data_IF_873174947549
#
_entry.id   IF_873174947549
#
_cell.length_a   1.000
_cell.length_b   1.000
_cell.length_c   1.000
_cell.angle_alpha   90.00
_cell.angle_beta   90.00
_cell.angle_gamma   90.00
#
_symmetry.space_group_name_H-M   'P 1'
#
loop_
_entity.id
_entity.type
_entity.pdbx_description
1 polymer ?
#
# COMPACT_ATOMS: atom_id res chain seq x y z
N UNK A 1 -19.23 -24.68 20.03
CA UNK A 1 -19.12 -23.33 20.36
C UNK A 1 -18.25 -23.68 21.29
N UNK A 2 -16.25 -23.39 21.68
CA UNK A 2 -16.06 -23.81 22.40
C UNK A 2 -15.30 -22.55 22.83
N UNK A 3 -14.60 -22.12 24.01
CA UNK A 3 -14.06 -21.42 24.68
C UNK A 3 -12.58 -20.89 24.17
N UNK A 4 -11.83 -22.15 23.16
CA UNK A 4 -10.77 -22.11 22.60
C UNK A 4 -11.14 -21.41 21.50
N UNK A 5 -11.97 -21.59 20.56
CA UNK A 5 -12.40 -20.87 19.28
C UNK A 5 -12.89 -19.41 19.38
N UNK A 6 -13.30 -19.34 20.46
CA UNK A 6 -13.95 -17.94 20.56
C UNK A 6 -12.48 -16.66 20.50
N UNK A 7 -11.49 -16.98 21.57
CA UNK A 7 -10.34 -16.81 21.79
C UNK A 7 -9.50 -16.55 20.45
N UNK A 8 -9.56 -17.99 19.59
CA UNK A 8 -8.87 -17.42 18.08
C UNK A 8 -9.73 -16.36 17.52
N UNK A 9 -10.96 -16.61 17.22
CA UNK A 9 -11.55 -15.51 16.32
C UNK A 9 -11.77 -14.31 17.38
N UNK A 10 -11.39 -13.92 18.22
CA UNK A 10 -11.45 -12.31 18.92
C UNK A 10 -10.13 -11.92 18.78
N UNK A 11 -8.92 -12.66 18.82
CA UNK A 11 -7.69 -12.51 19.00
C UNK A 11 -7.44 -12.56 17.82
N UNK A 12 -7.38 -13.14 16.51
CA UNK A 12 -6.99 -13.76 15.87
C UNK A 12 -5.35 -14.32 15.98
N UNK A 13 -5.70 -15.22 16.90
CA UNK A 13 -4.72 -16.13 17.43
C UNK A 13 -3.66 -16.84 16.40
N UNK A 14 -2.30 -16.53 15.74
CA UNK A 14 -2.09 -17.40 14.91
C UNK A 14 -1.11 -18.08 16.07
N UNK A 15 -1.48 -19.75 15.73
CA UNK A 15 -0.40 -20.82 16.41
C UNK A 15 0.88 -20.66 16.57
N UNK A 16 1.96 -20.65 17.65
CA UNK A 16 2.83 -20.98 17.33
C UNK A 16 4.19 -21.62 18.74
N UNK A 17 4.89 -22.21 18.10
CA UNK A 17 5.84 -23.03 18.80
C UNK A 17 7.36 -22.51 19.09
N UNK A 18 8.04 -23.07 19.91
CA UNK A 18 9.18 -22.28 20.00
C UNK A 18 10.66 -23.04 19.42
N UNK A 19 10.38 -24.16 18.38
CA UNK A 19 11.29 -24.51 17.76
C UNK A 19 11.40 -23.87 16.27
N UNK A 20 10.22 -23.42 15.53
CA UNK A 20 10.24 -22.75 14.11
C UNK A 20 10.62 -20.91 14.40
N UNK A 21 10.36 -20.73 16.21
CA UNK A 21 10.95 -19.47 15.90
C UNK A 21 12.92 -19.16 15.94
N UNK A 22 12.76 -20.57 17.00
CA UNK A 22 14.40 -20.88 17.36
C UNK A 22 15.29 -20.71 15.80
N UNK A 23 14.39 -21.63 15.15
CA UNK A 23 15.06 -21.89 13.71
C UNK A 23 15.40 -20.49 12.59
N UNK A 24 14.08 -19.79 12.53
CA UNK A 24 14.36 -18.26 11.74
C UNK A 24 14.83 -17.12 12.58
N UNK A 25 14.79 -17.24 13.64
CA UNK A 25 15.93 -16.64 14.25
C UNK A 25 17.36 -16.85 14.31
N UNK A 26 17.93 -17.97 14.09
CA UNK A 26 19.17 -18.74 13.66
C UNK A 26 19.28 -18.56 12.62
N UNK A 27 18.45 -18.51 11.34
CA UNK A 27 18.94 -17.88 10.23
C UNK A 27 19.28 -16.15 9.90
N UNK A 28 18.34 -15.66 10.85
CA UNK A 28 18.72 -14.49 10.74
C UNK A 28 19.67 -13.71 11.10
N UNK A 29 20.06 -14.53 12.56
CA UNK A 29 21.28 -14.13 13.25
C UNK A 29 22.48 -14.45 12.81
N UNK A 30 22.91 -15.17 11.76
CA UNK A 30 23.37 -15.22 10.68
C UNK A 30 24.09 -15.04 9.98
N UNK A 31 22.65 -14.26 9.12
CA UNK A 31 23.06 -13.03 8.30
C UNK A 31 23.02 -12.06 8.55
N UNK A 32 22.49 -11.46 9.67
CA UNK A 32 22.89 -10.24 10.31
C UNK A 32 24.56 -10.81 10.76
N UNK A 33 25.61 -11.51 11.01
CA UNK A 33 26.21 -11.90 11.36
C UNK A 33 27.57 -11.62 9.90
N UNK A 34 27.27 -12.65 9.12
CA UNK A 34 27.73 -12.41 7.33
C UNK A 34 28.21 -11.08 6.81
N UNK A 35 26.81 -10.12 7.20
CA UNK A 35 26.51 -9.03 6.75
C UNK A 35 27.59 -8.04 7.49
N UNK A 36 27.62 -8.28 8.63
CA UNK A 36 28.32 -7.29 9.81
C UNK A 36 29.81 -7.27 9.58
N UNK A 37 30.19 -8.61 9.15
CA UNK A 37 31.65 -8.86 9.14
C UNK A 37 32.23 -9.37 7.89
N UNK A 38 31.37 -9.56 6.74
CA UNK A 38 31.47 -9.50 5.44
C UNK A 38 32.51 -11.16 5.19
N UNK A 39 31.98 -11.69 6.34
CA UNK A 39 32.84 -12.98 6.28
C UNK A 39 32.30 -14.20 4.93
N UNK A 40 31.26 -14.30 4.62
CA UNK A 40 30.25 -14.63 3.36
C UNK A 40 29.42 -13.83 2.60
N UNK A 41 28.66 -14.43 1.93
CA UNK A 41 27.66 -13.79 0.89
C UNK A 41 26.04 -14.42 1.51
N UNK A 42 25.81 -12.85 1.65
CA UNK A 42 24.19 -13.11 2.61
C UNK A 42 23.17 -13.93 1.65
N UNK A 43 22.18 -14.30 2.20
CA UNK A 43 21.32 -14.86 2.06
C UNK A 43 20.48 -13.77 0.37
N UNK A 44 19.96 -14.27 -0.11
CA UNK A 44 19.75 -13.69 -1.63
C UNK A 44 18.26 -13.38 -1.24
N UNK A 45 18.12 -13.08 -0.37
CA UNK A 45 16.72 -11.79 0.33
C UNK A 45 14.97 -13.03 0.65
N UNK A 46 15.00 -14.05 0.54
CA UNK A 46 14.09 -15.02 0.60
C UNK A 46 14.52 -15.94 0.95
N UNK A 47 13.74 -16.71 2.06
CA UNK A 47 13.77 -18.61 2.18
C UNK A 47 12.58 -18.74 3.17
N UNK A 48 11.92 -20.03 2.58
CA UNK A 48 10.33 -20.49 3.59
C UNK A 48 10.78 -21.80 4.51
N UNK A 49 10.34 -21.66 4.94
CA UNK A 49 10.65 -23.01 6.16
C UNK A 49 9.26 -23.71 6.37
N UNK A 50 9.40 -25.11 6.23
CA UNK A 50 8.15 -25.47 6.75
C UNK A 50 8.55 -27.07 7.44
N UNK A 51 7.86 -27.18 8.67
CA UNK A 51 8.33 -28.74 9.36
C UNK A 51 6.95 -29.37 9.47
N UNK A 52 5.76 -29.39 9.02
CA UNK A 52 4.76 -29.97 8.74
C UNK A 52 4.66 -31.76 8.45
N UNK A 53 5.80 -31.78 7.53
CA UNK A 53 5.99 -32.99 6.96
C UNK A 53 8.18 -32.82 6.58
N UNK A 54 8.12 -33.40 7.33
CA UNK A 54 9.59 -33.68 7.50
C UNK A 54 10.31 -31.92 7.56
N UNK A 55 11.35 -32.08 7.47
CA UNK A 55 11.95 -30.82 7.32
C UNK A 55 12.12 -30.22 5.78
N UNK A 56 11.13 -29.24 5.43
CA UNK A 56 11.57 -28.38 4.02
C UNK A 56 11.88 -27.20 4.43
N UNK A 57 12.85 -26.17 3.38
CA UNK A 57 13.25 -25.21 3.21
C UNK A 57 13.56 -25.07 1.73
N UNK A 58 13.06 -23.61 1.32
CA UNK A 58 13.59 -23.07 -0.13
C UNK A 58 13.79 -21.97 -0.12
N UNK A 59 15.07 -21.51 -0.99
CA UNK A 59 15.43 -20.27 -1.03
C UNK A 59 15.18 -19.94 -2.48
N UNK A 60 14.78 -18.99 -2.76
CA UNK A 60 15.03 -18.30 -3.92
C UNK A 60 15.17 -16.87 -3.57
N UNK A 61 15.50 -16.06 -5.08
CA UNK A 61 15.32 -14.83 -5.12
C UNK A 61 14.12 -14.03 -5.79
N UNK A 62 13.25 -13.02 -4.98
CA UNK A 62 11.81 -12.71 -5.15
C UNK A 62 12.42 -11.41 -5.90
N UNK A 63 11.35 -11.27 -6.58
CA UNK A 63 11.90 -10.05 -7.73
C UNK A 63 11.33 -8.72 -7.28
N UNK A 64 12.21 -7.72 -7.88
CA UNK A 64 12.10 -6.49 -7.30
C UNK A 64 11.01 -5.61 -8.01
N UNK A 65 9.38 -5.75 -7.19
CA UNK A 65 8.36 -4.94 -8.47
C UNK A 65 8.98 -3.26 -8.70
N UNK A 66 9.19 -3.04 -9.67
CA UNK A 66 9.71 -1.95 -9.91
C UNK A 66 8.48 -0.41 -10.16
N UNK A 67 7.38 -1.05 -9.90
CA UNK A 67 6.12 0.09 -9.31
C UNK A 67 5.83 -0.34 -7.97
N UNK A 68 6.64 -0.55 -7.39
CA UNK A 68 6.53 -0.98 -5.73
C UNK A 68 6.33 0.27 -4.75
N UNK A 69 5.06 0.95 -4.32
CA UNK A 69 4.78 1.84 -3.39
C UNK A 69 5.76 2.57 -2.71
N UNK A 70 6.66 1.67 -2.39
CA UNK A 70 7.40 1.94 -1.21
C UNK A 70 9.42 2.48 -1.79
N UNK A 71 9.47 1.52 -2.15
CA UNK A 71 11.00 1.43 -2.75
C UNK A 71 11.24 1.60 -4.27
N UNK A 72 9.87 2.08 -5.24
CA UNK A 72 10.30 2.41 -6.46
C UNK A 72 10.19 4.30 -6.32
N UNK A 73 11.73 4.59 -6.81
CA UNK A 73 11.70 6.19 -7.05
C UNK A 73 10.64 6.65 -7.97
N UNK A 74 9.78 5.75 -8.93
CA UNK A 74 8.86 6.72 -9.64
C UNK A 74 7.53 6.80 -9.41
N UNK A 75 7.17 7.87 -9.81
CA UNK A 75 5.52 8.46 -9.69
C UNK A 75 4.86 7.28 -10.11
N UNK A 76 3.78 6.96 -9.34
CA UNK A 76 2.57 5.75 -9.98
C UNK A 76 1.68 6.08 -10.52
N UNK A 77 1.37 5.52 -11.65
CA UNK A 77 0.17 6.31 -12.68
C UNK A 77 -0.65 5.63 -12.05
N UNK A 78 -1.77 6.72 -12.24
CA UNK A 78 -3.15 6.32 -12.32
C UNK A 78 -4.05 6.55 -13.59
N UNK A 79 -4.60 5.24 -14.03
CA UNK A 79 -5.42 5.87 -15.37
C UNK A 79 -6.66 5.94 -14.92
N UNK A 80 -7.33 7.46 -15.42
CA UNK A 80 -8.99 7.47 -15.44
C UNK A 80 -9.60 7.89 -16.54
N UNK A 81 -10.09 6.53 -16.77
CA UNK A 81 -10.97 6.39 -17.89
C UNK A 81 -11.98 7.52 -18.15
N UNK A 82 -12.80 7.96 -17.32
CA UNK A 82 -13.67 9.05 -17.44
C UNK A 82 -13.75 10.09 -16.59
N UNK A 83 -12.90 11.24 -16.41
CA UNK A 83 -13.05 11.78 -15.53
C UNK A 83 -14.08 13.28 -15.14
N UNK A 84 -14.65 13.02 -15.62
CA UNK A 84 -16.24 13.79 -15.84
C UNK A 84 -17.15 12.99 -15.09
N UNK A 85 -17.25 11.94 -14.53
CA UNK A 85 -17.76 11.28 -13.73
C UNK A 85 -16.78 10.28 -12.44
N UNK A 86 -15.86 10.41 -12.71
CA UNK A 86 -15.07 9.91 -11.46
C UNK A 86 -14.84 10.69 -10.57
N UNK A 87 -15.66 10.15 -9.13
CA UNK A 87 -15.45 10.94 -8.30
C UNK A 87 -14.52 10.46 -7.28
N UNK A 88 -14.33 11.60 -6.69
CA UNK A 88 -12.89 11.44 -5.10
C UNK A 88 -13.37 10.30 -4.33
N UNK A 89 -14.33 10.10 -3.90
CA UNK A 89 -15.06 8.34 -3.57
C UNK A 89 -14.03 7.48 -3.92
N UNK A 90 -14.37 7.18 -5.24
CA UNK A 90 -14.01 5.97 -6.35
C UNK A 90 -12.30 6.05 -6.00
N UNK A 91 -11.73 6.70 -6.22
CA UNK A 91 -10.30 6.94 -5.90
C UNK A 91 -10.22 6.54 -4.40
N UNK A 92 -10.74 6.93 -3.49
CA UNK A 92 -9.99 6.31 -2.44
C UNK A 92 -10.62 4.89 -1.74
N UNK A 93 -11.51 4.31 -2.47
CA UNK A 93 -12.24 2.87 -3.25
C UNK A 93 -11.27 1.98 -3.38
N UNK A 94 -10.72 2.48 -4.56
CA UNK A 94 -9.59 2.45 -5.18
C UNK A 94 -8.27 1.68 -4.60
N UNK A 95 -7.70 3.18 -4.00
CA UNK A 95 -6.68 2.73 -2.67
C UNK A 95 -6.86 2.06 -1.63
N UNK A 96 -8.34 1.95 -0.89
CA UNK A 96 -8.23 0.82 0.12
C UNK A 96 -8.54 -0.70 -0.65
N UNK A 97 -9.39 -0.89 -1.33
CA UNK A 97 -9.70 -2.13 -2.04
C UNK A 97 -8.38 -2.66 -2.66
N UNK A 98 -7.75 -2.35 -4.18
CA UNK A 98 -6.64 -2.68 -4.75
C UNK A 98 -5.79 -3.22 -3.90
N UNK A 99 -5.45 -4.41 -4.35
CA UNK A 99 -4.60 -5.39 -3.57
C UNK A 99 -3.15 -4.59 -3.96
N UNK A 100 -2.81 -3.91 -5.02
CA UNK A 100 -1.34 -3.11 -5.14
C UNK A 100 -1.22 -1.84 -4.22
N UNK A 101 -2.52 -1.03 -3.40
CA UNK A 101 -2.51 -0.65 -2.50
C UNK A 101 -2.62 -0.56 -0.82
N UNK A 102 -3.79 -1.91 -0.89
CA UNK A 102 -4.20 -2.06 0.27
C UNK A 102 -4.20 -0.82 1.48
N UNK A 103 -4.24 0.39 0.89
CA UNK A 103 -4.54 1.52 2.29
C UNK A 103 -5.44 1.28 2.93
N UNK A 104 -5.12 1.70 4.30
CA UNK A 104 -6.60 1.26 5.58
C UNK A 104 -7.58 2.97 5.35
N UNK A 105 -6.38 3.97 6.04
CA UNK A 105 -7.32 5.18 5.84
C UNK A 105 -7.02 6.26 5.08
N UNK A 106 -6.67 6.56 3.74
CA UNK A 106 -5.78 6.76 2.77
C UNK A 106 -6.27 8.66 2.71
N UNK A 107 -4.98 9.59 2.93
CA UNK A 107 -5.19 11.02 3.21
C UNK A 107 -5.27 11.74 1.99
N UNK A 108 -5.56 12.54 1.21
CA UNK A 108 -5.32 12.66 -0.48
C UNK A 108 -5.38 14.53 0.08
N UNK A 109 -4.46 14.38 -0.72
CA UNK A 109 -3.94 16.18 -1.01
C UNK A 109 -3.62 16.54 -2.32
N UNK A 110 -3.01 17.73 -2.61
CA UNK A 110 -2.93 18.00 -4.06
C UNK A 110 -2.18 19.26 -3.72
N UNK A 111 -2.06 19.97 -4.70
CA UNK A 111 -1.40 21.59 -5.01
C UNK A 111 -2.45 21.51 -6.42
N UNK A 112 -3.01 23.33 -6.32
CA UNK A 112 -4.22 23.78 -6.97
C UNK A 112 -3.33 25.37 -6.88
N UNK A 113 -3.07 25.53 -7.99
CA UNK A 113 -2.14 26.89 -7.77
C UNK A 113 -1.35 27.75 -6.63
N UNK A 114 -0.41 26.68 -6.86
CA UNK A 114 0.24 26.89 -5.60
C UNK A 114 0.11 26.57 -4.29
N UNK A 115 -0.71 26.20 -4.43
CA UNK A 115 -1.36 25.87 -2.41
C UNK A 115 -1.64 24.36 -2.79
N UNK A 116 -1.48 24.08 -1.28
CA UNK A 116 -1.54 22.71 -0.93
C UNK A 116 -3.30 22.58 -0.49
N UNK A 117 -3.99 22.27 -0.85
CA UNK A 117 -5.51 21.48 -1.20
C UNK A 117 -5.58 20.57 -0.38
N UNK A 118 -6.12 20.20 0.71
CA UNK A 118 -6.62 18.83 1.11
C UNK A 118 -8.25 18.68 0.73
N UNK A 119 -8.12 17.46 -0.14
CA UNK A 119 -9.15 16.58 -0.93
C UNK A 119 -9.96 16.19 0.08
N UNK A 120 -9.20 15.07 0.83
CA UNK A 120 -10.19 14.50 2.12
C UNK A 120 -8.94 14.03 3.17
N UNK A 121 -9.89 13.85 4.35
CA UNK A 121 -8.40 13.18 5.43
C UNK A 121 -9.54 12.84 6.63
N UNK A 122 -9.47 11.60 6.62
CA UNK A 122 -10.24 11.07 8.14
C UNK A 122 -9.78 10.68 8.81
N UNK A 123 -8.77 10.74 9.24
CA UNK A 123 -7.77 11.30 10.44
C UNK A 123 -8.01 12.15 11.62
N UNK A 124 -8.59 12.96 10.94
CA UNK A 124 -8.74 14.51 12.06
C UNK A 124 -10.12 14.92 11.79
N UNK A 125 -10.70 14.90 12.86
CA UNK A 125 -12.57 15.04 12.83
C UNK A 125 -13.25 16.15 12.36
N UNK A 126 -12.10 16.92 12.06
CA UNK A 126 -12.86 18.32 12.13
C UNK A 126 -12.18 18.96 10.44
N UNK A 127 -11.02 18.25 9.97
CA UNK A 127 -11.06 17.87 8.71
C UNK A 127 -11.77 17.51 7.88
N UNK A 128 -11.94 15.97 8.18
CA UNK A 128 -12.86 14.92 7.76
C UNK A 128 -14.47 15.78 7.46
N UNK A 129 -15.34 16.23 8.05
CA UNK A 129 -16.45 16.63 8.50
C UNK A 129 -16.44 18.12 7.51
N UNK A 130 -15.41 19.11 7.42
CA UNK A 130 -15.66 19.75 6.04
C UNK A 130 -15.05 19.30 5.13
N UNK A 131 -14.23 18.11 4.47
CA UNK A 131 -13.83 17.78 3.47
C UNK A 131 -14.46 16.53 2.70
N UNK A 132 -15.64 16.23 3.47
CA UNK A 132 -16.56 14.83 3.60
C UNK A 132 -17.27 15.04 2.47
N UNK A 133 -17.70 16.52 2.14
CA UNK A 133 -18.52 17.17 0.79
C UNK A 133 -17.79 17.05 -0.64
N UNK A 134 -16.54 17.05 -0.76
CA UNK A 134 -15.89 16.44 -1.75
C UNK A 134 -15.97 15.13 -2.29
N UNK A 135 -16.09 14.36 -1.18
CA UNK A 135 -16.05 12.56 -2.13
C UNK A 135 -17.16 12.58 -2.99
N UNK A 136 -18.03 13.25 -3.24
CA UNK A 136 -19.59 13.25 -4.40
C UNK A 136 -19.23 14.27 -5.27
N UNK A 137 -18.22 15.03 -5.68
CA UNK A 137 -17.68 15.74 -6.25
C UNK A 137 -16.50 15.02 -7.49
N UNK A 138 -17.07 15.03 -8.70
CA UNK A 138 -15.85 14.45 -9.40
C UNK A 138 -14.59 15.13 -9.31
N UNK A 139 -13.60 14.41 -9.97
CA UNK A 139 -11.74 14.82 -9.75
C UNK A 139 -11.78 16.77 -10.90
N UNK A 140 -12.78 16.19 -11.92
CA UNK A 140 -12.93 17.85 -12.33
C UNK A 140 -13.34 19.35 -11.82
N UNK A 141 -14.62 18.91 -10.96
CA UNK A 141 -15.06 19.53 -10.35
C UNK A 141 -14.44 20.36 -9.35
N UNK A 142 -13.28 19.25 -8.46
CA UNK A 142 -12.55 19.58 -7.73
C UNK A 142 -11.33 20.61 -8.11
N UNK A 143 -10.92 20.67 -9.46
CA UNK A 143 -9.96 21.77 -9.88
C UNK A 143 -8.81 20.44 -10.00
N UNK A 144 -8.76 19.34 -10.64
CA UNK A 144 -8.21 17.96 -10.97
C UNK A 144 -8.17 18.02 -12.14
N UNK A 145 -6.70 18.32 -12.97
CA UNK A 145 -5.95 18.18 -14.13
C UNK A 145 -5.33 16.86 -14.14
N UNK A 146 -5.56 16.62 -15.50
CA UNK A 146 -4.31 15.78 -16.45
C UNK A 146 -2.80 16.21 -16.17
N UNK A 147 -2.56 14.78 -15.64
CA UNK A 147 -1.14 14.95 -15.03
C UNK A 147 -0.66 15.46 -13.53
N UNK A 148 -1.63 15.62 -12.74
CA UNK A 148 -1.70 16.38 -11.83
C UNK A 148 -1.16 14.97 -10.63
N UNK A 149 -0.61 15.71 -9.54
CA UNK A 149 0.11 14.82 -8.54
C UNK A 149 -0.84 15.15 -7.41
N UNK A 150 -0.94 13.74 -6.81
CA UNK A 150 -1.61 13.07 -5.64
C UNK A 150 -1.22 12.81 -4.48
N UNK A 151 -0.46 13.81 -3.56
CA UNK A 151 -0.25 13.21 -2.16
C UNK A 151 -1.06 12.58 -1.33
N UNK A 152 -0.43 11.50 -0.97
CA UNK A 152 -1.42 10.01 -0.84
C UNK A 152 -0.61 9.76 0.59
N UNK A 153 -1.44 9.99 1.69
CA UNK A 153 -0.43 9.71 2.97
C UNK A 153 -1.59 8.73 3.88
N UNK A 154 -0.30 7.39 4.13
CA UNK A 154 -1.79 6.51 5.20
C UNK A 154 -0.72 5.81 6.59
N UNK A 155 -1.72 5.18 7.24
CA UNK A 155 -1.27 4.70 8.24
C UNK A 155 -0.26 3.59 7.71
N UNK A 156 -0.44 3.12 6.97
CA UNK A 156 -0.13 1.88 5.98
C UNK A 156 1.64 2.08 5.42
N UNK A 157 2.16 3.35 5.38
CA UNK A 157 3.18 4.12 5.25
C UNK A 157 3.57 4.99 6.05
N UNK A 158 4.65 5.59 6.20
CA UNK A 158 5.84 6.55 6.98
C UNK A 158 5.93 7.24 6.14
N UNK A 159 5.97 7.13 4.82
CA UNK A 159 6.53 8.36 3.79
C UNK A 159 4.79 8.50 2.95
N UNK A 160 4.69 9.72 2.08
CA UNK A 160 3.88 10.02 1.18
C UNK A 160 3.94 9.83 -0.05
N UNK A 161 3.26 8.98 -0.42
CA UNK A 161 2.66 8.14 -1.54
C UNK A 161 2.57 9.27 -2.44
N UNK A 162 3.24 9.45 -4.09
CA UNK A 162 2.67 10.28 -4.84
C UNK A 162 2.24 9.99 -6.40
N UNK A 163 1.12 9.67 -6.14
CA UNK A 163 -0.17 9.45 -7.40
C UNK A 163 0.02 10.45 -8.73
N UNK A 164 0.57 9.79 -9.87
CA UNK A 164 0.30 10.81 -11.04
C UNK A 164 -0.88 10.45 -11.72
N UNK A 165 -2.05 11.61 -11.56
CA UNK A 165 -3.45 10.94 -12.34
C UNK A 165 -2.71 11.24 -13.74
N UNK A 166 -3.50 10.24 -14.48
CA UNK A 166 -3.49 10.28 -16.38
C UNK A 166 -4.88 10.15 -16.58
N UNK A 167 -5.47 10.94 -17.38
CA UNK A 167 -7.05 11.02 -17.65
C UNK A 167 -6.53 10.11 -19.01
N UNK A 168 -7.32 9.30 -19.75
CA UNK A 168 -7.23 8.04 -20.82
C UNK A 168 -8.51 9.06 -21.70
N UNK A 169 -8.39 9.97 -22.56
CA UNK A 169 -8.88 10.10 -23.18
C UNK A 169 -9.77 8.90 -24.25
N UNK A 170 -10.64 8.80 -24.09
CA UNK A 170 -11.20 7.41 -25.20
C UNK A 170 -11.57 8.72 -26.63
N UNK A 171 -10.91 8.16 -27.61
CA UNK A 171 -10.68 8.93 -28.67
C UNK A 171 -12.44 8.10 -29.04
N UNK A 172 -13.79 8.73 -28.73
CA UNK A 172 -14.69 8.83 -29.18
C UNK A 172 -14.55 9.53 -30.27
N UNK A 173 -14.35 9.16 -31.79
CA UNK A 173 -14.35 10.19 -33.50
C UNK A 173 -15.66 10.59 -32.68
N UNK A 174 -16.16 12.17 -32.66
CA UNK A 174 -17.52 12.28 -33.62
C UNK A 174 -17.58 12.20 -35.14
N UNK A 175 -18.36 11.41 -35.05
CA UNK A 175 -18.98 10.98 -36.85
C UNK A 175 -20.46 11.84 -36.75
#
# INVERSE_FOLDING_TARGET
MTYRLVQGVVKHIIPAVASTNAVIAGICATEVFKIATSCCIPLNNYLVFNDVDGIYSYTYEAEKKDNCLVCSQKPLILDIKDPHSFKLKQLIDILSESAEYQMKNPGLTTVIDGKNKTLYMSTIKSIEERTRVNLDKTLVELGIKDGQDILVADVTSPTTVVLKLKYLTSDVEMS
#
